data_IF_950220273407
#
_entry.id   IF_950220273407
#
_cell.length_a   1.000
_cell.length_b   1.000
_cell.length_c   1.000
_cell.angle_alpha   90.00
_cell.angle_beta   90.00
_cell.angle_gamma   90.00
#
_symmetry.space_group_name_H-M   'P 1'
#
loop_
_entity.id
_entity.type
_entity.pdbx_description
1 polymer ?
#
# COMPACT_ATOMS: atom_id res chain seq x y z
N UNK A 1 18.34 -19.38 6.66
CA UNK A 1 17.70 -17.96 6.34
C UNK A 1 18.51 -17.02 7.34
N UNK A 2 18.72 -16.08 6.22
CA UNK A 2 20.06 -15.08 6.52
C UNK A 2 19.23 -14.06 7.86
N UNK A 3 19.44 -14.00 9.06
CA UNK A 3 18.54 -13.87 10.49
C UNK A 3 18.94 -12.22 10.11
N UNK A 4 20.04 -11.44 9.73
CA UNK A 4 19.92 -10.30 9.33
C UNK A 4 18.65 -9.28 8.65
N UNK A 5 18.63 -10.38 7.15
CA UNK A 5 17.48 -9.51 6.38
C UNK A 5 16.74 -9.70 6.91
N UNK A 6 16.20 -11.00 7.35
CA UNK A 6 14.54 -11.13 8.31
C UNK A 6 14.90 -9.98 9.26
N UNK A 7 15.28 -9.84 10.25
CA UNK A 7 15.58 -9.03 11.14
C UNK A 7 15.16 -7.27 10.32
N UNK A 8 15.57 -6.95 9.68
CA UNK A 8 15.47 -5.97 8.45
C UNK A 8 13.93 -5.80 8.01
N UNK A 9 13.45 -6.98 7.41
CA UNK A 9 12.32 -6.72 7.09
C UNK A 9 11.29 -6.97 7.80
N UNK A 10 11.53 -7.18 9.64
CA UNK A 10 10.24 -7.12 10.49
C UNK A 10 10.44 -5.65 10.94
N UNK A 11 11.82 -4.99 11.13
CA UNK A 11 11.88 -3.56 11.27
C UNK A 11 11.38 -2.81 10.41
N UNK A 12 11.16 -2.89 9.01
CA UNK A 12 10.69 -1.73 8.22
C UNK A 12 8.76 -2.36 8.19
N UNK A 13 8.59 -3.30 8.91
CA UNK A 13 7.05 -3.32 8.24
C UNK A 13 6.61 -3.32 10.02
N UNK A 14 7.16 -2.96 10.98
CA UNK A 14 7.24 -2.50 12.39
C UNK A 14 6.98 -1.28 12.36
N UNK A 15 7.85 -0.56 11.43
CA UNK A 15 7.91 1.03 11.64
C UNK A 15 6.83 1.57 10.58
N UNK A 16 6.77 1.18 9.33
CA UNK A 16 5.55 1.30 8.77
C UNK A 16 3.95 1.81 9.43
N UNK A 17 3.77 0.60 10.28
CA UNK A 17 2.48 -0.06 10.93
C UNK A 17 2.77 0.98 12.08
N UNK A 18 3.44 1.48 12.70
CA UNK A 18 3.40 2.26 14.07
C UNK A 18 3.34 3.79 13.17
N UNK A 19 4.16 4.05 12.20
CA UNK A 19 3.74 5.04 11.62
C UNK A 19 2.49 5.29 10.92
N UNK A 20 2.03 4.62 9.97
CA UNK A 20 0.38 4.54 9.99
C UNK A 20 -0.27 4.87 10.99
N UNK A 21 -0.42 4.04 11.81
CA UNK A 21 -1.06 4.47 13.48
C UNK A 21 -1.19 5.48 13.86
N UNK A 22 0.28 6.39 13.87
CA UNK A 22 0.15 7.43 14.25
C UNK A 22 -0.34 8.44 13.41
N UNK A 23 -0.09 8.24 11.94
CA UNK A 23 -1.10 9.36 11.11
C UNK A 23 -2.11 9.30 11.52
N UNK A 24 -3.13 7.99 11.61
CA UNK A 24 -4.51 8.04 12.05
C UNK A 24 -4.62 8.84 12.80
N UNK A 25 -4.08 8.46 13.89
CA UNK A 25 -4.36 8.89 15.44
C UNK A 25 -4.39 10.71 15.03
N UNK A 26 -2.88 11.00 14.94
CA UNK A 26 -3.04 12.21 14.89
C UNK A 26 -2.93 13.30 13.45
N UNK A 27 -3.24 12.67 12.46
CA UNK A 27 -3.20 13.81 11.36
C UNK A 27 -4.59 13.59 10.56
N UNK A 28 -5.03 11.87 10.16
CA UNK A 28 -6.32 11.78 9.25
C UNK A 28 -7.29 10.88 9.83
N UNK A 29 -8.19 11.49 10.30
CA UNK A 29 -9.15 10.91 11.35
C UNK A 29 -10.71 10.45 10.32
N UNK A 30 -10.02 10.35 8.88
CA UNK A 30 -10.67 9.98 7.64
C UNK A 30 -11.04 7.89 7.35
N UNK A 31 -10.11 7.75 8.50
CA UNK A 31 -10.46 6.17 8.42
C UNK A 31 -11.37 5.98 9.81
N UNK A 32 -11.52 7.14 10.74
CA UNK A 32 -12.44 6.67 11.61
C UNK A 32 -13.94 7.23 10.82
N UNK A 33 -13.79 7.97 10.02
CA UNK A 33 -14.51 8.44 9.29
C UNK A 33 -15.34 7.07 8.73
N UNK A 34 -14.33 6.22 7.79
CA UNK A 34 -15.25 5.02 7.61
C UNK A 34 -15.21 3.77 7.86
N UNK A 35 -14.61 3.55 9.26
CA UNK A 35 -14.95 2.82 10.32
C UNK A 35 -16.64 3.14 11.26
N UNK A 36 -16.95 4.77 11.39
CA UNK A 36 -18.20 5.08 11.42
C UNK A 36 -19.54 5.39 10.43
N UNK A 37 -18.71 5.12 9.04
CA UNK A 37 -19.67 4.91 7.75
C UNK A 37 -20.33 3.54 7.79
N UNK A 38 -21.77 3.31 6.93
CA UNK A 38 -22.29 2.04 6.57
C UNK A 38 -20.91 0.93 5.57
N UNK A 39 -20.66 -0.21 6.43
CA UNK A 39 -19.54 -1.05 5.54
C UNK A 39 -20.48 -1.20 4.11
N UNK A 40 -21.42 -0.96 3.56
CA UNK A 40 -21.82 -0.89 2.53
C UNK A 40 -21.65 -0.06 1.64
N UNK A 41 -21.64 1.28 2.32
CA UNK A 41 -20.92 2.74 1.77
C UNK A 41 -19.87 2.71 0.81
N UNK A 42 -19.82 2.98 -0.21
CA UNK A 42 -18.74 3.52 -1.07
C UNK A 42 -17.88 4.15 -0.56
N UNK A 43 -18.27 5.06 0.32
CA UNK A 43 -17.48 6.28 0.89
C UNK A 43 -16.96 5.27 2.04
N UNK A 44 -17.42 4.44 2.68
CA UNK A 44 -15.99 3.71 3.55
C UNK A 44 -15.22 2.56 2.62
N UNK A 45 -15.84 2.01 1.22
CA UNK A 45 -15.11 0.88 0.23
C UNK A 45 -13.85 2.25 -0.04
N UNK A 46 -14.06 3.30 -0.42
CA UNK A 46 -12.83 4.50 -1.19
C UNK A 46 -11.68 4.67 0.15
N UNK A 47 -12.44 4.64 1.32
CA UNK A 47 -11.37 5.24 2.59
C UNK A 47 -10.20 4.27 2.94
N UNK A 48 -11.04 2.56 2.60
CA UNK A 48 -10.15 1.52 3.18
C UNK A 48 -9.43 1.00 2.07
N UNK A 49 -9.65 1.67 0.61
CA UNK A 49 -8.87 1.29 -0.54
C UNK A 49 -7.68 2.38 -0.34
N UNK A 50 -8.02 3.85 -0.04
CA UNK A 50 -7.20 4.93 0.47
C UNK A 50 -5.87 4.27 0.73
N UNK A 51 -6.41 3.97 2.28
CA UNK A 51 -5.61 3.27 3.56
C UNK A 51 -4.81 2.45 3.01
N UNK A 52 -5.43 1.34 2.37
CA UNK A 52 -4.46 -0.06 1.72
C UNK A 52 -3.66 0.42 0.95
N UNK A 53 -3.58 1.24 -0.31
CA UNK A 53 -2.74 2.17 -0.89
C UNK A 53 -1.52 2.51 -0.22
N UNK A 54 -2.05 3.53 0.58
CA UNK A 54 -0.77 3.71 1.35
C UNK A 54 -0.19 3.01 2.36
N UNK A 55 -0.88 2.56 2.95
CA UNK A 55 -0.06 0.79 3.38
C UNK A 55 0.55 0.25 2.87
N UNK A 56 0.50 0.12 1.31
CA UNK A 56 1.46 -1.03 0.52
C UNK A 56 2.71 0.29 -0.22
N UNK A 57 2.19 1.36 -0.36
CA UNK A 57 3.42 2.49 -0.84
C UNK A 57 4.22 2.56 0.28
N UNK A 58 3.96 2.82 1.43
CA UNK A 58 4.93 3.18 2.55
C UNK A 58 6.16 2.14 3.02
N UNK A 59 5.62 0.96 2.88
CA UNK A 59 5.88 -0.08 2.77
C UNK A 59 7.24 -0.67 1.68
N UNK A 60 6.61 -0.05 0.61
CA UNK A 60 7.49 -0.28 -0.83
C UNK A 60 8.83 0.63 -0.52
N UNK A 61 8.42 2.19 0.06
CA UNK A 61 9.17 3.01 -0.28
C UNK A 61 10.42 2.72 0.57
N UNK A 62 10.09 2.57 2.27
CA UNK A 62 11.24 1.87 3.04
C UNK A 62 11.79 0.54 2.51
N UNK A 63 11.44 -0.13 2.07
CA UNK A 63 12.23 -1.23 1.21
C UNK A 63 12.94 -1.02 0.28
N UNK A 64 12.68 0.22 -0.28
CA UNK A 64 13.95 0.67 -1.75
C UNK A 64 14.70 1.30 -0.91
N UNK A 65 14.31 2.13 0.17
CA UNK A 65 15.51 2.93 0.79
C UNK A 65 16.51 2.17 1.89
N UNK A 66 15.99 0.78 2.27
CA UNK A 66 16.88 -0.10 2.77
C UNK A 66 17.34 -1.25 1.75
N UNK A 67 16.67 -1.22 0.44
CA UNK A 67 17.53 -1.74 -0.95
C UNK A 67 18.93 -0.66 -1.16
N UNK A 68 18.88 0.25 -1.04
CA UNK A 68 20.22 1.29 -1.14
C UNK A 68 21.31 1.47 -0.58
N UNK A 69 21.20 0.96 0.76
CA UNK A 69 21.98 0.65 1.44
C UNK A 69 22.85 -0.69 1.62
N UNK A 70 22.23 -1.62 0.99
CA UNK A 70 22.83 -2.91 0.94
C UNK A 70 23.77 -3.14 -0.44
N UNK A 71 24.74 -4.18 -0.45
CA UNK A 71 25.70 -4.69 -1.52
C UNK A 71 24.99 -5.06 -2.07
N UNK A 72 25.84 -5.61 -3.25
CA UNK A 72 25.05 -6.39 -4.74
C UNK A 72 24.34 -7.67 -4.11
N UNK A 73 25.32 -8.05 -3.79
CA UNK A 73 24.76 -9.54 -3.23
C UNK A 73 23.80 -9.97 -2.19
N UNK A 74 24.01 -8.72 -0.68
CA UNK A 74 22.74 -8.66 0.09
C UNK A 74 21.39 -7.66 -0.95
N UNK A 75 21.60 -7.63 -1.56
CA UNK A 75 19.97 -7.05 -2.34
C UNK A 75 19.86 -7.96 -2.79
N UNK A 76 20.13 -9.70 -3.41
CA UNK A 76 19.70 -10.69 -4.20
C UNK A 76 18.78 -10.94 -3.07
N UNK A 77 19.50 -11.28 -1.61
CA UNK A 77 18.48 -11.73 -0.64
C UNK A 77 17.56 -11.22 -0.02
N UNK A 78 17.91 -9.80 -0.22
CA UNK A 78 16.66 -9.45 0.49
C UNK A 78 15.81 -9.08 -0.80
N UNK A 79 15.91 -9.43 -1.87
CA UNK A 79 14.63 -9.02 -2.41
C UNK A 79 13.94 -10.28 -2.61
N UNK A 80 14.36 -11.01 -2.44
CA UNK A 80 13.88 -13.09 -2.39
C UNK A 80 12.90 -12.51 -1.16
N UNK A 81 13.44 -12.30 -0.29
CA UNK A 81 13.16 -12.73 0.94
C UNK A 81 11.54 -11.41 0.98
N UNK A 82 11.77 -10.28 0.71
CA UNK A 82 10.37 -9.32 0.72
C UNK A 82 9.51 -9.85 -0.31
N UNK A 83 9.79 -10.53 -1.45
CA UNK A 83 9.06 -11.09 -2.38
C UNK A 83 7.82 -12.62 -1.75
N UNK A 84 8.76 -13.42 -0.68
CA UNK A 84 8.33 -13.96 0.11
C UNK A 84 7.14 -13.70 1.11
N UNK A 85 7.72 -12.34 1.94
CA UNK A 85 6.69 -11.63 2.75
C UNK A 85 5.64 -10.98 1.59
N UNK A 86 5.71 -10.32 1.12
CA UNK A 86 4.81 -10.23 0.11
C UNK A 86 3.59 -10.88 -0.40
N UNK A 87 3.88 -12.48 -0.76
CA UNK A 87 3.40 -13.41 -1.41
C UNK A 87 2.52 -14.08 0.09
N UNK A 88 3.00 -13.89 0.95
CA UNK A 88 2.59 -14.75 2.41
C UNK A 88 1.69 -13.84 2.70
N UNK A 89 1.83 -12.26 2.55
CA UNK A 89 0.73 -11.32 3.04
C UNK A 89 -0.57 -11.53 1.91
N UNK A 90 -0.23 -11.82 0.76
CA UNK A 90 -1.16 -11.57 -0.26
C UNK A 90 -2.29 -12.97 -0.14
N UNK A 91 -1.46 -13.83 0.22
CA UNK A 91 -2.08 -15.18 0.59
C UNK A 91 -3.32 -14.69 1.65
N UNK A 92 -2.34 -14.43 2.95
CA UNK A 92 -3.54 -13.88 3.96
C UNK A 92 -4.50 -13.09 3.76
N UNK A 93 -4.41 -12.30 2.42
CA UNK A 93 -5.62 -11.35 2.34
C UNK A 93 -6.52 -12.27 1.72
N UNK A 94 -6.13 -13.31 0.68
CA UNK A 94 -7.25 -13.86 0.06
C UNK A 94 -8.58 -14.72 0.36
N UNK A 95 -8.80 -14.59 1.44
CA UNK A 95 -9.50 -15.10 2.93
C UNK A 95 -10.74 -13.88 3.80
N UNK A 96 -9.88 -12.66 3.40
CA UNK A 96 -10.55 -11.25 3.98
C UNK A 96 -11.43 -11.00 2.82
N UNK A 97 -12.53 -10.26 3.72
CA UNK A 97 -13.33 -9.33 2.49
C UNK A 97 -12.72 -7.85 1.85
N UNK A 98 -11.51 -7.92 2.14
CA UNK A 98 -10.81 -6.60 1.55
C UNK A 98 -11.11 -6.94 -0.08
N UNK A 99 -10.80 -5.81 -0.69
CA UNK A 99 -10.64 -5.78 -2.00
C UNK A 99 -9.57 -6.51 -2.59
N UNK A 100 -9.51 -7.53 -2.81
CA UNK A 100 -8.39 -8.49 -3.47
C UNK A 100 -7.97 -8.17 -4.71
N UNK A 101 -8.65 -7.49 -5.31
CA UNK A 101 -8.27 -7.25 -6.99
C UNK A 101 -7.65 -6.02 -7.39
N UNK A 102 -7.68 -5.25 -6.02
CA UNK A 102 -7.46 -3.92 -5.78
C UNK A 102 -6.14 -3.79 -5.65
N UNK A 103 -5.90 -4.55 -4.53
CA UNK A 103 -4.62 -5.19 -3.95
C UNK A 103 -3.80 -5.75 -4.64
N UNK A 104 -3.95 -6.99 -5.35
CA UNK A 104 -3.17 -8.02 -6.20
C UNK A 104 -2.40 -6.65 -7.20
N UNK A 105 -3.36 -6.17 -8.20
CA UNK A 105 -2.85 -4.96 -9.02
C UNK A 105 -1.48 -4.36 -8.70
N UNK A 106 -1.77 -3.72 -7.65
CA UNK A 106 -0.40 -3.02 -6.56
C UNK A 106 0.80 -4.24 -6.39
N UNK A 107 0.30 -5.23 -5.77
CA UNK A 107 1.16 -6.31 -5.70
C UNK A 107 1.93 -7.09 -7.18
N UNK A 108 1.30 -7.13 -7.95
CA UNK A 108 1.90 -7.40 -8.98
C UNK A 108 2.80 -6.31 -9.89
N UNK A 109 2.96 -4.86 -10.02
CA UNK A 109 3.77 -4.28 -9.95
C UNK A 109 4.68 -3.97 -8.77
N UNK A 110 4.96 -4.31 -7.83
CA UNK A 110 6.07 -4.81 -6.86
C UNK A 110 6.73 -5.93 -7.37
N UNK A 111 5.73 -6.93 -7.77
CA UNK A 111 6.56 -8.12 -7.80
C UNK A 111 7.56 -7.87 -9.30
N UNK A 112 6.92 -7.48 -10.15
CA UNK A 112 7.53 -7.08 -11.27
C UNK A 112 9.15 -6.20 -11.05
N UNK A 113 8.98 -5.57 -10.08
CA UNK A 113 10.25 -4.66 -9.77
C UNK A 113 11.31 -5.35 -9.13
N UNK A 114 10.64 -6.41 -7.82
CA UNK A 114 11.58 -7.32 -7.16
C UNK A 114 12.16 -8.52 -8.26
N UNK A 115 11.38 -9.06 -9.29
CA UNK A 115 11.96 -9.46 -10.17
C UNK A 115 12.76 -9.28 -11.14
N UNK A 116 12.39 -7.97 -12.43
CA UNK A 116 13.83 -7.88 -13.00
C UNK A 116 14.31 -6.95 -12.72
N UNK A 117 15.64 -7.05 -12.53
CA UNK A 117 16.86 -6.31 -12.27
C UNK A 117 17.08 -5.31 -13.44
N UNK A 118 16.92 -5.84 -14.58
CA UNK A 118 17.22 -5.15 -15.66
C UNK A 118 16.86 -3.81 -16.49
N UNK A 119 15.71 -3.61 -15.38
CA UNK A 119 14.65 -2.47 -15.74
C UNK A 119 14.18 -1.67 -14.46
N UNK A 120 15.33 -2.01 -13.57
CA UNK A 120 14.94 -1.73 -12.16
C UNK A 120 14.22 0.16 -12.15
N UNK A 121 14.99 0.95 -12.96
CA UNK A 121 14.91 2.59 -12.56
C UNK A 121 13.25 2.29 -13.25
N UNK A 122 13.12 2.31 -14.39
CA UNK A 122 12.11 2.12 -14.97
C UNK A 122 10.41 1.50 -14.25
N UNK A 123 10.98 0.15 -13.47
CA UNK A 123 9.85 -0.27 -13.17
C UNK A 123 9.70 0.45 -11.42
N UNK A 124 10.35 1.04 -10.95
CA UNK A 124 10.53 1.86 -9.72
C UNK A 124 10.19 2.66 -10.25
N UNK A 125 10.04 3.95 -11.41
CA UNK A 125 9.13 4.94 -11.83
C UNK A 125 7.66 4.60 -11.97
N UNK A 126 7.17 3.40 -12.55
CA UNK A 126 6.39 2.94 -12.91
C UNK A 126 5.41 2.26 -11.55
N UNK A 127 5.80 2.36 -11.03
CA UNK A 127 4.99 1.62 -9.85
C UNK A 127 4.98 2.81 -8.77
N UNK A 128 6.01 3.90 -8.67
CA UNK A 128 5.21 5.18 -8.00
C UNK A 128 4.16 6.18 -8.98
N UNK A 129 4.81 5.98 -10.07
CA UNK A 129 3.54 7.02 -11.23
C UNK A 129 2.36 6.08 -10.48
N UNK A 130 1.48 4.93 -10.56
CA UNK A 130 0.63 4.00 -10.10
C UNK A 130 0.00 4.18 -8.94
N UNK A 131 1.35 4.08 -7.97
CA UNK A 131 0.46 5.01 -6.51
C UNK A 131 -0.12 6.38 -6.42
N UNK A 132 0.60 7.48 -7.49
CA UNK A 132 0.35 8.31 -7.60
C UNK A 132 -1.08 8.51 -8.30
N UNK A 133 -1.30 7.78 -9.19
CA UNK A 133 -2.26 7.70 -9.97
C UNK A 133 -3.55 7.09 -9.38
N UNK A 134 -3.30 6.07 -8.64
CA UNK A 134 -4.44 5.41 -7.98
C UNK A 134 -4.71 6.12 -6.79
N UNK A 135 -4.10 7.39 -6.45
CA UNK A 135 -4.34 8.05 -5.27
C UNK A 135 -5.59 9.07 -5.71
N UNK A 136 -4.60 9.66 -6.98
CA UNK A 136 -5.62 10.93 -7.39
C UNK A 136 -7.36 10.07 -7.79
N UNK A 137 -7.32 9.03 -8.05
CA UNK A 137 -8.74 8.78 -8.87
C UNK A 137 -9.68 8.48 -7.97
N UNK A 138 -8.96 7.71 -6.20
CA UNK A 138 -9.65 7.61 -4.75
C UNK A 138 -10.16 9.06 -4.52
N UNK A 139 -9.18 9.87 -4.50
CA UNK A 139 -9.55 11.48 -4.09
C UNK A 139 -10.54 12.47 -5.16
N UNK A 140 -10.27 11.77 -6.08
CA UNK A 140 -11.34 12.23 -7.19
C UNK A 140 -12.68 11.65 -6.73
N UNK A 141 -12.64 10.15 -6.30
CA UNK A 141 -14.36 9.71 -6.58
C UNK A 141 -14.61 9.67 -5.26
N UNK A 142 -13.96 9.69 -3.84
CA UNK A 142 -14.54 10.41 -2.92
C UNK A 142 -15.12 12.08 -2.73
N UNK A 143 -14.30 13.18 -3.36
CA UNK A 143 -14.54 14.89 -3.51
C UNK A 143 -16.07 14.17 -4.28
N UNK A 144 -16.58 13.51 -5.28
CA UNK A 144 -17.65 13.36 -5.80
C UNK A 144 -18.73 13.03 -5.14
N UNK A 145 -18.46 12.15 -4.50
CA UNK A 145 -19.81 11.75 -3.43
C UNK A 145 -20.00 12.53 -2.63
N UNK A 146 -19.02 13.10 -1.74
CA UNK A 146 -19.31 13.72 -0.49
C UNK A 146 -20.22 15.11 -1.33
N UNK A 147 -19.71 15.32 -2.45
CA UNK A 147 -20.52 16.42 -2.57
C UNK A 147 -21.88 16.27 -3.34
N UNK A 148 -21.74 15.27 -3.90
CA UNK A 148 -23.15 14.67 -4.21
C UNK A 148 -24.75 14.13 -2.91
N UNK A 149 -23.45 14.03 -1.56
CA UNK A 149 -24.60 13.99 -0.75
C UNK A 149 -24.85 15.44 -0.29
N UNK A 150 -24.52 16.61 -0.33
CA UNK A 150 -24.38 18.28 -0.38
C UNK A 150 -25.56 18.82 -1.15
N UNK A 151 -26.10 17.73 -1.98
CA UNK A 151 -26.98 18.23 -2.74
C UNK A 151 -27.97 17.84 -2.52
N UNK A 152 -28.94 17.98 -1.13
CA UNK A 152 -29.86 17.41 -1.21
C UNK A 152 -31.17 18.07 -2.09
N UNK A 153 -31.84 17.54 -3.06
CA UNK A 153 -32.87 18.01 -4.10
C UNK A 153 -33.25 19.83 -3.96
N UNK A 154 -32.59 20.37 -5.07
CA UNK A 154 -33.23 21.76 -5.25
C UNK A 154 -35.13 21.17 -5.93
N UNK A 155 -35.82 20.95 -4.81
CA UNK A 155 -36.56 20.98 -5.49
C UNK A 155 -37.88 22.34 -6.21
#
# INVERSE_FOLDING_TARGET
MNYKYYSLSLDILHSCRSQMINNILDNDPNIYYALYSDLNSEVYNIYTKIYDLEWLKSHSDKFIEALSTLSYHEKKEFRSLFLSTLNDLANSWKDTSINLHFIEEQLQLLRSLILDNNRWNHNLNKLQVNFIKENKLLDKQLANLLQSDITPGCL
#
